data_IF_167955959734
#
_entry.id   IF_167955959734
#
_cell.length_a   1.000
_cell.length_b   1.000
_cell.length_c   1.000
_cell.angle_alpha   90.00
_cell.angle_beta   90.00
_cell.angle_gamma   90.00
#
_symmetry.space_group_name_H-M   'P 1'
#
loop_
_entity.id
_entity.type
_entity.pdbx_description
1 polymer ?
#
# COMPACT_ATOMS: atom_id res chain seq x y z
N UNK A 1 2.13 -7.73 -3.75
CA UNK A 1 2.97 -6.54 -2.22
C UNK A 1 3.84 -5.65 -3.32
N UNK A 2 4.02 -4.24 -3.46
CA UNK A 2 4.96 -3.40 -4.39
C UNK A 2 5.93 -3.65 -3.75
N UNK A 3 7.20 -3.41 -4.41
CA UNK A 3 8.62 -3.17 -4.18
C UNK A 3 8.49 -1.69 -2.92
N UNK A 4 7.94 -0.42 -3.22
CA UNK A 4 7.88 -0.21 -1.57
C UNK A 4 7.34 -0.21 -0.55
N UNK A 5 6.08 -1.08 -0.58
CA UNK A 5 5.41 -1.70 0.88
C UNK A 5 6.64 -2.89 1.23
N UNK A 6 7.29 -3.59 0.60
CA UNK A 6 8.43 -3.96 1.30
C UNK A 6 9.69 -3.34 1.49
N UNK A 7 9.75 -2.92 0.54
CA UNK A 7 11.16 -1.77 1.74
C UNK A 7 10.98 -1.21 2.99
N UNK A 8 9.67 -0.79 2.76
CA UNK A 8 9.25 0.31 4.27
C UNK A 8 8.91 -0.89 5.28
N UNK A 9 8.39 -1.83 5.06
CA UNK A 9 7.97 -3.01 6.03
C UNK A 9 9.78 -4.00 6.69
N UNK A 10 10.76 -3.81 5.19
CA UNK A 10 11.98 -4.22 5.70
C UNK A 10 13.07 -2.85 6.83
N UNK A 11 12.21 -1.72 6.10
CA UNK A 11 13.12 -0.57 7.38
C UNK A 11 12.50 -1.02 8.93
N UNK A 12 11.45 -0.84 8.83
CA UNK A 12 10.25 -1.14 9.98
C UNK A 12 10.89 -2.47 11.01
N UNK A 13 11.23 -3.51 10.36
CA UNK A 13 11.99 -4.41 10.78
C UNK A 13 12.85 -4.45 11.30
N UNK A 14 14.41 -3.62 10.70
CA UNK A 14 15.24 -3.36 11.09
C UNK A 14 15.03 -2.54 12.41
N UNK A 15 14.56 -1.29 12.46
CA UNK A 15 14.44 -0.45 13.39
C UNK A 15 13.77 -1.12 14.34
N UNK A 16 12.60 -1.66 14.38
CA UNK A 16 11.80 -2.44 15.34
C UNK A 16 13.06 -3.80 16.40
N UNK A 17 13.86 -4.23 15.35
CA UNK A 17 14.60 -4.90 15.91
C UNK A 17 15.54 -4.16 17.05
N UNK A 18 16.24 -3.45 16.56
CA UNK A 18 17.17 -2.66 16.88
C UNK A 18 17.07 -1.68 18.50
N UNK A 19 15.57 -1.35 18.57
CA UNK A 19 15.26 -0.78 19.54
C UNK A 19 14.72 -1.88 20.47
N UNK A 20 14.30 -3.05 20.03
CA UNK A 20 13.88 -4.00 20.91
C UNK A 20 14.92 -4.40 21.28
N UNK A 21 16.23 -4.47 20.80
CA UNK A 21 17.28 -4.76 21.73
C UNK A 21 17.82 -3.83 22.99
N UNK A 22 17.93 -2.92 22.15
CA UNK A 22 18.22 -1.84 22.82
C UNK A 22 17.77 -1.93 24.31
N UNK A 23 16.11 -2.18 24.39
CA UNK A 23 15.43 -1.95 25.18
C UNK A 23 15.32 -2.96 26.42
N UNK A 24 15.64 -4.90 25.52
CA UNK A 24 15.51 -6.27 25.96
C UNK A 24 16.81 -5.99 26.72
N UNK A 25 17.95 -5.48 26.70
CA UNK A 25 19.06 -5.84 27.23
C UNK A 25 19.21 -5.00 28.63
N UNK A 26 18.38 -4.02 28.58
CA UNK A 26 18.55 -3.27 30.20
C UNK A 26 17.32 -3.92 30.96
N UNK A 27 16.10 -4.73 29.97
CA UNK A 27 14.99 -5.35 31.08
C UNK A 27 15.92 -6.68 31.64
N UNK A 28 16.87 -7.09 30.48
CA UNK A 28 17.18 -8.09 31.36
C UNK A 28 18.38 -8.25 32.37
N UNK A 29 18.60 -6.52 32.72
CA UNK A 29 19.51 -6.55 33.60
C UNK A 29 18.57 -6.16 34.99
N UNK A 30 17.62 -5.58 34.60
CA UNK A 30 16.80 -5.00 35.62
C UNK A 30 15.73 -5.91 36.29
N UNK A 31 15.32 -7.02 35.48
CA UNK A 31 14.30 -8.23 35.53
C UNK A 31 15.28 -9.60 35.68
N UNK A 32 16.11 -9.81 36.96
CA UNK A 32 16.54 -11.26 37.19
C UNK A 32 15.56 -12.29 37.46
N UNK A 33 14.55 -11.67 37.98
CA UNK A 33 13.56 -12.96 38.94
C UNK A 33 12.60 -13.55 37.76
N UNK A 34 12.60 -15.09 37.76
CA UNK A 34 11.82 -15.54 37.06
C UNK A 34 9.98 -15.45 36.82
N UNK A 35 9.27 -14.65 38.33
CA UNK A 35 8.31 -14.59 38.16
C UNK A 35 8.46 -12.75 37.47
N UNK A 36 8.78 -12.08 37.33
CA UNK A 36 8.81 -10.93 36.81
C UNK A 36 9.12 -11.12 34.73
N UNK A 37 10.06 -12.00 34.81
CA UNK A 37 10.23 -12.50 33.20
C UNK A 37 9.35 -13.17 32.87
N UNK A 38 8.37 -14.04 33.69
CA UNK A 38 7.50 -14.57 33.03
C UNK A 38 6.14 -13.36 32.89
N UNK A 39 5.72 -12.61 33.80
CA UNK A 39 5.05 -11.60 33.70
C UNK A 39 5.60 -10.46 32.25
N UNK A 40 6.10 -10.22 32.34
CA UNK A 40 6.80 -9.73 31.37
C UNK A 40 6.80 -10.55 29.21
N UNK A 41 7.04 -11.77 29.75
CA UNK A 41 6.63 -12.57 28.23
C UNK A 41 5.46 -12.32 28.18
N UNK A 42 4.47 -12.80 29.23
CA UNK A 42 2.97 -12.64 28.88
C UNK A 42 2.59 -11.32 28.16
N UNK A 43 2.86 -10.14 28.63
CA UNK A 43 2.75 -8.75 28.80
C UNK A 43 3.62 -8.39 26.94
N UNK A 44 4.47 -8.73 26.62
CA UNK A 44 5.42 -8.22 25.30
C UNK A 44 4.78 -9.24 23.91
N UNK A 45 3.82 -10.73 24.60
CA UNK A 45 3.31 -11.47 23.77
C UNK A 45 1.59 -10.92 23.01
N UNK A 46 1.15 -10.35 24.54
CA UNK A 46 0.00 -9.46 24.08
C UNK A 46 0.32 -8.46 23.22
N UNK A 47 1.31 -7.57 23.37
CA UNK A 47 1.20 -6.54 22.63
C UNK A 47 1.94 -6.75 21.18
N UNK A 48 2.53 -7.87 21.34
CA UNK A 48 2.78 -8.31 19.82
C UNK A 48 1.49 -7.99 19.55
N UNK A 49 0.54 -9.21 19.35
CA UNK A 49 -0.31 -9.38 18.98
C UNK A 49 -1.47 -8.76 18.70
N UNK A 50 -1.69 -7.36 19.92
CA UNK A 50 -1.77 -6.35 19.38
C UNK A 50 -1.81 -5.63 17.94
N UNK A 51 -0.01 -5.55 18.20
CA UNK A 51 0.17 -4.43 16.86
C UNK A 51 0.65 -5.38 15.59
N UNK A 52 0.39 -6.14 15.51
CA UNK A 52 1.34 -7.12 14.64
C UNK A 52 0.58 -6.00 13.31
N UNK A 53 -1.09 -6.23 13.11
CA UNK A 53 -1.96 -5.56 11.99
C UNK A 53 -1.55 -4.42 12.46
N UNK A 54 -1.58 -3.12 12.77
CA UNK A 54 -1.27 -1.94 13.23
C UNK A 54 -0.37 -1.17 12.52
N UNK A 55 0.85 -1.45 13.85
CA UNK A 55 2.22 -1.21 13.61
C UNK A 55 3.09 -2.02 13.52
N UNK A 56 3.57 -2.48 12.54
CA UNK A 56 4.58 -3.32 12.01
C UNK A 56 5.75 -3.44 12.73
N UNK A 57 6.78 -2.05 13.12
CA UNK A 57 7.71 -1.45 13.79
C UNK A 57 7.67 -1.81 15.29
N UNK A 58 6.26 -1.52 15.88
CA UNK A 58 6.08 -2.03 17.27
C UNK A 58 5.93 -3.44 17.58
N UNK A 59 5.39 -4.26 16.10
CA UNK A 59 5.17 -5.79 16.76
C UNK A 59 6.73 -6.55 16.50
N UNK A 60 7.47 -5.64 15.18
CA UNK A 60 9.01 -6.23 15.47
C UNK A 60 9.68 -6.34 16.66
N UNK A 61 9.22 -5.04 17.61
CA UNK A 61 9.95 -4.46 18.80
C UNK A 61 9.62 -5.72 19.92
N UNK A 62 8.33 -5.61 20.02
CA UNK A 62 7.79 -6.73 20.98
C UNK A 62 8.08 -8.07 20.84
N UNK A 63 8.01 -8.27 20.07
CA UNK A 63 8.57 -9.81 19.21
C UNK A 63 9.88 -10.14 19.36
N UNK A 64 10.73 -9.18 19.34
CA UNK A 64 11.97 -9.18 19.28
C UNK A 64 12.44 -9.33 21.19
N UNK A 65 11.64 -8.32 22.27
CA UNK A 65 11.80 -8.44 23.50
C UNK A 65 11.25 -9.84 23.62
N UNK A 66 10.16 -10.52 23.31
CA UNK A 66 9.72 -11.53 23.60
C UNK A 66 10.71 -13.03 23.68
N UNK A 67 11.12 -13.07 22.48
CA UNK A 67 12.50 -13.74 22.11
C UNK A 67 13.74 -13.80 22.99
N UNK A 68 13.84 -12.42 23.42
CA UNK A 68 15.08 -12.37 24.26
C UNK A 68 14.80 -12.69 25.50
N UNK A 69 13.48 -12.53 26.19
CA UNK A 69 12.89 -13.31 27.40
C UNK A 69 12.75 -14.67 27.54
N UNK A 70 12.83 -15.30 26.08
CA UNK A 70 12.28 -16.80 26.35
C UNK A 70 13.89 -17.60 25.94
N UNK A 71 15.08 -16.80 25.98
CA UNK A 71 15.96 -16.99 26.42
C UNK A 71 16.73 -16.70 27.20
N UNK A 72 16.68 -15.91 27.74
CA UNK A 72 16.86 -15.62 28.94
C UNK A 72 16.57 -16.23 29.84
N UNK A 73 15.06 -17.27 29.95
CA UNK A 73 15.20 -17.78 30.66
C UNK A 73 15.19 -19.25 30.73
N UNK A 74 16.16 -19.21 29.24
CA UNK A 74 16.95 -20.89 29.07
C UNK A 74 18.46 -20.22 29.73
N UNK A 75 19.24 -18.80 30.10
CA UNK A 75 20.33 -18.61 30.79
C UNK A 75 20.87 -17.49 29.47
N UNK A 76 20.26 -17.93 28.86
CA UNK A 76 21.07 -17.55 27.21
C UNK A 76 20.86 -15.91 26.41
N UNK A 77 19.97 -15.22 27.85
CA UNK A 77 18.92 -13.30 27.18
C UNK A 77 20.02 -12.95 25.95
N UNK A 78 21.44 -12.68 26.40
CA UNK A 78 22.58 -11.80 26.39
C UNK A 78 23.15 -11.82 25.21
N UNK A 79 23.54 -13.75 24.93
CA UNK A 79 23.80 -14.13 23.72
C UNK A 79 23.29 -13.83 22.18
N UNK A 80 21.89 -14.34 22.50
CA UNK A 80 21.14 -14.02 21.47
C UNK A 80 20.86 -13.22 20.63
N UNK A 81 21.04 -11.93 21.34
CA UNK A 81 20.87 -10.12 20.91
C UNK A 81 21.86 -10.04 19.16
N UNK A 82 22.76 -10.35 19.61
CA UNK A 82 23.89 -10.50 18.16
C UNK A 82 23.79 -10.75 16.58
N UNK A 83 23.36 -12.03 17.52
CA UNK A 83 22.68 -12.83 16.15
C UNK A 83 21.42 -12.53 15.84
N UNK A 84 21.01 -12.06 16.63
CA UNK A 84 18.95 -11.76 16.25
C UNK A 84 18.85 -10.21 15.00
N UNK A 85 20.59 -9.35 15.86
CA UNK A 85 20.66 -8.42 14.91
C UNK A 85 21.29 -8.76 13.67
N UNK A 86 22.16 -10.11 13.48
CA UNK A 86 22.72 -10.30 12.34
C UNK A 86 21.82 -11.03 11.11
N UNK A 87 20.77 -12.08 11.53
CA UNK A 87 20.06 -12.65 10.77
C UNK A 87 18.56 -11.81 10.42
N UNK A 88 18.57 -10.68 11.24
CA UNK A 88 17.56 -9.29 10.82
C UNK A 88 18.09 -8.62 9.83
N UNK A 89 19.26 -8.21 9.59
CA UNK A 89 20.11 -7.67 8.22
C UNK A 89 20.37 -8.76 7.69
N UNK A 90 20.63 -9.59 7.08
CA UNK A 90 20.92 -11.22 6.51
C UNK A 90 19.66 -11.37 5.46
N UNK A 91 18.57 -11.50 6.67
CA UNK A 91 17.18 -11.87 5.84
C UNK A 91 16.54 -10.86 5.45
N UNK A 92 16.90 -9.30 5.65
CA UNK A 92 16.37 -8.18 5.08
C UNK A 92 17.02 -7.93 3.88
N UNK A 93 18.02 -8.24 3.93
CA UNK A 93 19.35 -8.03 2.54
C UNK A 93 18.67 -8.97 1.60
N UNK A 94 18.51 -10.10 1.93
CA UNK A 94 17.69 -11.15 0.86
C UNK A 94 16.66 -10.91 0.13
N UNK A 95 15.90 -10.64 0.91
CA UNK A 95 14.29 -10.16 0.98
C UNK A 95 14.49 -8.90 -0.17
N UNK A 96 15.05 -7.96 0.44
CA UNK A 96 15.38 -6.82 -0.58
C UNK A 96 16.38 -7.45 -1.95
N UNK A 97 17.23 -7.95 -2.18
CA UNK A 97 17.92 -9.00 -3.15
C UNK A 97 16.90 -9.37 -4.28
N UNK A 98 15.71 -10.22 -3.31
CA UNK A 98 14.90 -10.90 -4.19
C UNK A 98 13.83 -9.75 -4.88
N UNK A 99 13.27 -9.35 -4.58
CA UNK A 99 12.21 -7.84 -4.58
C UNK A 99 12.74 -7.41 -5.69
N UNK A 100 14.02 -6.64 -5.47
CA UNK A 100 14.79 -6.06 -6.84
C UNK A 100 15.13 -6.88 -7.76
N UNK A 101 15.71 -8.14 -7.86
CA UNK A 101 15.88 -8.93 -8.64
C UNK A 101 15.16 -9.95 -9.41
N UNK A 102 14.41 -10.51 -8.92
CA UNK A 102 13.73 -11.81 -9.09
C UNK A 102 12.20 -10.74 -9.44
N UNK A 103 11.69 -10.40 -8.65
CA UNK A 103 10.23 -9.63 -9.31
C UNK A 103 10.32 -7.95 -8.94
N UNK A 104 11.35 -7.69 -9.89
CA UNK A 104 11.06 -6.03 -9.91
C UNK A 104 9.67 -5.96 -10.52
N UNK A 105 8.76 -4.22 -9.98
CA UNK A 105 7.46 -5.06 -10.23
C UNK A 105 6.79 -4.37 -11.56
N UNK A 106 5.92 -5.61 -12.06
CA UNK A 106 5.59 -5.78 -13.44
C UNK A 106 4.39 -5.42 -14.05
N UNK A 107 4.02 -4.05 -12.84
CA UNK A 107 3.11 -3.17 -12.82
C UNK A 107 3.63 -2.19 -14.08
N UNK A 108 4.55 -1.70 -14.79
CA UNK A 108 4.88 -0.78 -15.32
C UNK A 108 4.46 -1.43 -16.87
N UNK A 109 4.42 -2.66 -17.22
CA UNK A 109 4.07 -3.44 -18.34
C UNK A 109 2.63 -3.35 -19.03
N UNK A 110 2.27 -3.28 -17.58
CA UNK A 110 0.17 -3.21 -17.78
C UNK A 110 0.01 -1.82 -17.77
N UNK A 111 1.01 -0.67 -17.57
CA UNK A 111 0.49 0.71 -17.84
C UNK A 111 -0.49 1.25 -18.86
N UNK A 112 0.05 0.30 -20.68
CA UNK A 112 -0.90 0.52 -21.60
C UNK A 112 -2.45 0.31 -21.35
N UNK A 113 -2.24 -1.68 -20.59
CA UNK A 113 -3.53 -2.02 -20.66
C UNK A 113 -4.60 -1.35 -19.62
N UNK A 114 -3.97 -0.77 -18.27
CA UNK A 114 -4.47 0.20 -17.28
C UNK A 114 -5.44 1.20 -17.90
N UNK A 115 -4.54 1.91 -18.54
CA UNK A 115 -4.78 3.17 -19.50
C UNK A 115 -5.96 3.00 -20.37
N UNK A 116 -6.28 1.97 -20.93
CA UNK A 116 -7.17 1.50 -21.61
C UNK A 116 -8.57 0.83 -21.09
N UNK A 117 -8.16 0.79 -20.16
CA UNK A 117 -9.26 0.41 -19.05
C UNK A 117 -10.33 1.53 -18.67
N UNK A 118 -9.15 2.35 -18.41
CA UNK A 118 -9.79 3.92 -17.70
C UNK A 118 -10.23 4.45 -18.91
N UNK A 119 -9.93 4.70 -19.92
CA UNK A 119 -10.85 5.40 -21.08
C UNK A 119 -11.81 4.55 -21.44
N UNK A 120 -11.91 3.28 -21.18
CA UNK A 120 -13.35 2.49 -21.70
C UNK A 120 -14.41 2.98 -20.66
N UNK A 121 -13.78 2.95 -19.48
CA UNK A 121 -14.61 3.11 -18.24
C UNK A 121 -15.26 4.37 -18.37
N UNK A 122 -14.50 5.41 -18.63
CA UNK A 122 -14.64 6.86 -19.08
C UNK A 122 -15.71 7.06 -20.12
N UNK A 123 -15.74 6.34 -21.82
CA UNK A 123 -16.41 6.33 -22.36
C UNK A 123 -18.05 5.40 -21.84
N UNK A 124 -17.83 4.53 -21.49
CA UNK A 124 -19.22 4.03 -20.43
C UNK A 124 -19.97 4.76 -19.71
N UNK A 125 -18.82 5.57 -19.14
CA UNK A 125 -19.90 6.45 -18.01
C UNK A 125 -20.57 7.72 -18.77
N UNK A 126 -19.16 8.35 -20.08
CA UNK A 126 -20.08 9.22 -21.35
C UNK A 126 -21.39 9.25 -21.48
N UNK A 127 -21.40 7.63 -22.20
CA UNK A 127 -22.49 6.58 -22.59
C UNK A 127 -24.25 6.82 -21.63
N UNK A 128 -23.40 6.48 -20.74
CA UNK A 128 -24.74 6.69 -19.46
C UNK A 128 -25.40 7.96 -19.38
N UNK A 129 -24.68 9.10 -19.75
CA UNK A 129 -24.81 10.32 -19.52
C UNK A 129 -25.35 10.84 -20.59
N UNK A 130 -25.13 10.59 -21.90
CA UNK A 130 -25.90 11.02 -22.97
C UNK A 130 -27.12 10.37 -23.02
N UNK A 131 -27.76 9.10 -22.65
CA UNK A 131 -28.86 8.38 -22.27
C UNK A 131 -29.80 9.07 -21.84
N UNK A 132 -29.32 9.61 -20.84
CA UNK A 132 -29.68 10.72 -19.91
C UNK A 132 -30.64 12.24 -20.12
N UNK A 133 -29.56 12.69 -21.59
CA UNK A 133 -30.29 13.78 -22.34
C UNK A 133 -30.72 13.59 -22.51
N UNK A 134 -31.25 11.85 -23.52
CA UNK A 134 -32.45 12.52 -24.63
C UNK A 134 -33.31 11.30 -23.64
N UNK A 135 -33.71 10.97 -22.27
CA UNK A 135 -34.48 10.34 -21.45
C UNK A 135 -35.05 11.15 -21.15
N UNK A 136 -34.19 12.09 -20.53
CA UNK A 136 -34.30 12.84 -18.85
C UNK A 136 -33.72 11.91 -17.83
N UNK A 137 -32.93 12.74 -17.03
CA UNK A 137 -32.39 12.75 -15.67
C UNK A 137 -32.84 11.32 -15.29
N UNK A 138 -32.42 10.49 -14.86
CA UNK A 138 -32.77 9.07 -14.50
C UNK A 138 -31.33 8.61 -13.49
N UNK A 139 -31.28 8.72 -12.49
CA UNK A 139 -30.14 8.22 -11.17
C UNK A 139 -30.41 6.77 -11.31
N UNK A 140 -30.62 5.70 -12.00
CA UNK A 140 -30.72 4.21 -12.12
C UNK A 140 -29.42 3.99 -11.67
N UNK A 141 -29.25 2.80 -11.45
CA UNK A 141 -27.64 1.80 -11.16
C UNK A 141 -27.08 1.89 -12.08
N UNK A 142 -27.35 1.76 -13.52
CA UNK A 142 -26.30 1.56 -14.62
C UNK A 142 -25.55 3.02 -14.44
N UNK A 143 -26.13 4.08 -14.44
CA UNK A 143 -25.55 5.20 -14.16
C UNK A 143 -24.72 5.51 -12.47
N UNK A 144 -24.63 4.95 -11.82
CA UNK A 144 -23.91 4.92 -10.80
C UNK A 144 -22.90 4.06 -10.90
N UNK A 145 -23.22 3.09 -11.22
CA UNK A 145 -21.89 1.84 -11.51
C UNK A 145 -21.03 2.40 -12.26
N UNK A 146 -21.25 2.92 -13.92
CA UNK A 146 -20.59 3.35 -15.19
C UNK A 146 -19.88 4.67 -13.84
N UNK A 147 -20.22 5.76 -13.43
CA UNK A 147 -19.74 6.40 -12.51
C UNK A 147 -18.59 6.25 -11.76
N UNK A 148 -18.89 5.00 -10.86
CA UNK A 148 -18.45 4.55 -10.05
C UNK A 148 -17.23 4.02 -10.81
N UNK A 149 -17.52 3.22 -11.38
CA UNK A 149 -16.32 2.44 -12.39
C UNK A 149 -14.95 3.18 -13.13
N UNK A 150 -15.99 4.36 -13.23
CA UNK A 150 -15.00 5.59 -14.25
C UNK A 150 -13.76 5.75 -13.25
N UNK A 151 -14.56 6.40 -11.91
CA UNK A 151 -13.51 6.95 -10.80
C UNK A 151 -12.71 6.10 -10.26
N UNK A 152 -13.05 4.54 -9.81
CA UNK A 152 -12.08 3.44 -8.85
C UNK A 152 -11.26 3.28 -10.80
N UNK A 153 -11.16 3.45 -11.45
CA UNK A 153 -9.83 2.68 -12.52
C UNK A 153 -9.05 4.50 -12.57
N UNK A 154 -9.55 5.56 -12.94
CA UNK A 154 -8.63 6.71 -12.20
C UNK A 154 -7.51 6.70 -11.03
N UNK A 155 -8.67 6.33 -9.92
CA UNK A 155 -7.84 6.00 -8.68
C UNK A 155 -6.73 4.75 -9.10
N UNK A 156 -7.27 3.49 -9.50
CA UNK A 156 -6.29 2.88 -9.43
C UNK A 156 -5.27 2.83 -10.80
N UNK A 157 -5.22 3.74 -11.41
CA UNK A 157 -4.39 4.31 -12.50
C UNK A 157 -3.55 5.16 -11.87
N UNK A 158 -4.01 6.20 -10.45
CA UNK A 158 -3.37 6.99 -10.09
C UNK A 158 -2.15 6.29 -9.16
N UNK A 159 -2.87 4.82 -7.75
CA UNK A 159 -2.08 4.49 -7.52
C UNK A 159 -0.41 3.46 -8.34
N UNK A 160 -1.24 3.30 -9.58
CA UNK A 160 0.19 2.32 -10.29
C UNK A 160 0.97 3.32 -11.03
N UNK A 161 0.77 4.65 -11.06
CA UNK A 161 1.71 5.85 -11.63
C UNK A 161 1.94 6.30 -10.85
N UNK A 162 1.56 6.80 -9.25
CA UNK A 162 2.51 6.58 -7.72
C UNK A 162 3.20 5.54 -7.42
N UNK A 163 3.25 4.37 -7.54
CA UNK A 163 4.34 3.23 -7.58
C UNK A 163 5.22 3.27 -8.33
N UNK A 164 4.82 3.67 -9.58
CA UNK A 164 6.36 3.63 -10.62
C UNK A 164 7.39 4.74 -10.22
N UNK A 165 7.02 5.79 -9.55
CA UNK A 165 7.70 6.78 -9.36
C UNK A 165 8.93 6.43 -8.39
N UNK A 166 8.78 5.45 -7.55
CA UNK A 166 9.63 4.95 -6.53
C UNK A 166 10.78 3.63 -7.19
N UNK A 167 10.06 3.14 -8.29
CA UNK A 167 10.88 2.13 -8.84
C UNK A 167 12.17 2.97 -9.68
N UNK A 168 13.39 2.27 -9.17
CA UNK A 168 14.89 2.04 -9.87
C UNK A 168 15.22 2.01 -10.74
N UNK A 169 14.11 1.50 -11.75
CA UNK A 169 14.61 0.99 -13.80
C UNK A 169 13.64 2.14 -14.00
N UNK A 170 13.16 2.97 -13.83
CA UNK A 170 11.85 4.01 -14.61
C UNK A 170 13.07 5.35 -15.07
N UNK A 171 12.95 5.34 -16.22
CA UNK A 171 13.55 6.82 -16.40
C UNK A 171 12.53 7.56 -16.51
N UNK A 172 13.37 8.89 -16.05
CA UNK A 172 12.60 10.48 -15.83
C UNK A 172 11.59 10.42 -16.77
N UNK A 173 11.73 10.21 -18.21
CA UNK A 173 11.07 10.55 -19.41
C UNK A 173 9.97 9.50 -19.23
N UNK A 174 9.66 8.62 -18.85
CA UNK A 174 8.50 7.77 -18.86
C UNK A 174 7.59 7.63 -17.52
N UNK A 175 8.40 8.10 -16.24
CA UNK A 175 7.94 8.61 -15.26
C UNK A 175 6.82 10.04 -15.59
N UNK A 176 7.45 10.98 -16.02
CA UNK A 176 6.66 12.11 -16.85
C UNK A 176 5.72 11.41 -17.65
N UNK A 177 5.69 11.10 -18.82
CA UNK A 177 4.71 10.54 -19.70
C UNK A 177 3.33 10.00 -18.85
N UNK A 178 4.20 8.87 -18.14
CA UNK A 178 2.86 8.17 -17.04
C UNK A 178 1.58 9.50 -16.55
N UNK A 179 2.84 10.28 -16.03
CA UNK A 179 2.13 11.54 -14.87
C UNK A 179 1.26 12.12 -16.23
N UNK A 180 1.70 12.56 -16.72
CA UNK A 180 0.90 13.57 -17.99
C UNK A 180 0.03 12.55 -18.20
N UNK A 181 -0.78 11.40 -18.52
CA UNK A 181 -1.43 10.56 -18.89
C UNK A 181 -2.28 10.25 -17.58
N UNK A 182 -1.89 9.96 -16.76
CA UNK A 182 -2.76 10.69 -15.58
C UNK A 182 -3.52 11.48 -15.42
N UNK A 183 -2.70 12.76 -15.60
CA UNK A 183 -3.38 14.40 -15.59
C UNK A 183 -4.43 14.58 -16.52
N UNK A 184 -4.10 13.93 -18.12
CA UNK A 184 -4.84 13.72 -18.72
C UNK A 184 -6.52 12.88 -18.10
N UNK A 185 -6.17 11.70 -18.28
CA UNK A 185 -7.34 10.54 -17.74
C UNK A 185 -7.81 11.22 -16.43
N UNK A 186 -7.44 12.17 -15.62
CA UNK A 186 -8.12 12.52 -14.38
C UNK A 186 -9.32 13.85 -14.76
N UNK A 187 -8.65 14.95 -15.86
CA UNK A 187 -9.45 15.87 -16.40
C UNK A 187 -10.54 15.39 -17.25
N UNK A 188 -10.04 14.14 -18.13
CA UNK A 188 -11.18 13.76 -19.24
C UNK A 188 -12.27 13.12 -17.84
N UNK A 189 -12.02 12.51 -16.87
CA UNK A 189 -12.85 11.85 -15.95
C UNK A 189 -13.94 13.42 -15.39
N UNK A 190 -13.15 14.30 -14.88
CA UNK A 190 -14.03 15.53 -14.66
C UNK A 190 -14.68 16.48 -15.44
N UNK A 191 -14.50 16.48 -16.35
CA UNK A 191 -15.28 17.11 -17.56
C UNK A 191 -16.83 15.91 -17.66
N UNK A 192 -16.49 15.06 -18.27
CA UNK A 192 -17.72 13.87 -18.13
C UNK A 192 -18.43 14.06 -16.60
N UNK A 193 -17.72 14.36 -15.49
CA UNK A 193 -18.77 14.13 -14.47
C UNK A 193 -19.67 15.75 -14.03
N UNK A 194 -18.82 17.03 -14.66
CA UNK A 194 -19.37 18.14 -15.15
C UNK A 194 -20.46 17.87 -15.82
N UNK A 195 -19.91 17.61 -16.91
CA UNK A 195 -21.46 17.19 -18.26
C UNK A 195 -22.33 16.32 -17.22
N UNK A 196 -22.19 15.26 -16.78
CA UNK A 196 -22.83 14.56 -15.76
C UNK A 196 -24.00 15.37 -14.83
N UNK A 197 -23.08 16.57 -14.40
CA UNK A 197 -23.82 17.25 -13.43
C UNK A 197 -24.66 18.16 -14.19
N UNK A 198 -24.81 18.78 -15.33
CA UNK A 198 -25.57 19.23 -15.81
C UNK A 198 -26.58 18.51 -17.25
N UNK A 199 -27.07 17.71 -16.99
CA UNK A 199 -27.47 16.56 -17.38
C UNK A 199 -29.05 16.53 -17.36
N UNK A 200 -29.24 17.86 -17.88
CA UNK A 200 -30.63 18.07 -17.97
C UNK A 200 -31.80 17.32 -19.54
N UNK A 201 -32.87 17.49 -19.21
CA UNK A 201 -33.61 17.10 -20.65
C UNK A 201 -33.32 17.89 -22.02
N UNK A 202 -32.39 17.41 -22.77
CA UNK A 202 -32.66 18.63 -23.89
C UNK A 202 -34.18 18.21 -24.74
N UNK A 203 -34.58 19.57 -24.95
CA UNK A 203 -35.64 19.86 -25.52
C UNK A 203 -34.98 20.64 -27.12
N UNK A 204 -33.81 20.48 -27.06
CA UNK A 204 -33.58 21.44 -28.91
C UNK A 204 -33.55 19.98 -30.12
N UNK A 205 -34.20 20.16 -30.80
CA UNK A 205 -33.54 18.92 -31.82
C UNK A 205 -32.26 18.93 -32.76
N UNK A 206 -31.83 20.11 -32.87
CA UNK A 206 -30.86 20.05 -33.69
C UNK A 206 -29.27 20.19 -33.02
N UNK A 207 -29.62 19.90 -31.62
CA UNK A 207 -28.65 19.19 -30.56
C UNK A 207 -28.84 17.87 -30.43
N UNK A 208 -29.64 17.39 -30.45
CA UNK A 208 -29.92 15.34 -30.17
C UNK A 208 -29.56 14.79 -31.81
N UNK A 209 -29.57 15.35 -33.18
CA UNK A 209 -29.31 15.07 -34.11
C UNK A 209 -27.35 14.58 -34.20
#
# INVERSE_FOLDING_TARGET
PNYNATRHRLKLRIIGTLVGIAIGIPVLWFVPSLEGQLVLLVITGVLFFAFRNVQYAHATMFITLLVLLCFNLLGEGFEVALPRVIDTLIGCAIAWAAVSYIWPDWQFRNLPRMLERATEANCRYLDAILEQYHQGRDNRLAYRIARRDAHNRDAELASVVSNMSSEPNVTPQIREAAFRLLCLNHTFTSYISALGAHREQLTNPEILA
#
